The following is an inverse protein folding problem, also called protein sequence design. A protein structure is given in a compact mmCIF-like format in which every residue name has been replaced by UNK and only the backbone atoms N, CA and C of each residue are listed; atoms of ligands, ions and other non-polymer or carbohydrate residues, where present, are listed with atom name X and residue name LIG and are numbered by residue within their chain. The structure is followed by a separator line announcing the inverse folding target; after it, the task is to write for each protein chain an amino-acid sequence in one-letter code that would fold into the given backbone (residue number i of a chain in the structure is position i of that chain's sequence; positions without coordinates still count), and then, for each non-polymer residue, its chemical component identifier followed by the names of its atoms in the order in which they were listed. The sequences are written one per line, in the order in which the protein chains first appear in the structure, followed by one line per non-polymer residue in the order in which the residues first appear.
data_IF_167150520890
#
_entry.id   IF_167150520890
#
_cell.length_a   1.000
_cell.length_b   1.000
_cell.length_c   1.000
_cell.angle_alpha   90.00
_cell.angle_beta   90.00
_cell.angle_gamma   90.00
#
_symmetry.space_group_name_H-M   'P 1'
#
loop_
_entity.id
_entity.type
_entity.pdbx_description
1 polymer ?
#
# COMPACT_ATOMS: atom_id res chain seq x y z
N UNK A 1 12.09 12.99 14.35
CA UNK A 1 10.53 12.69 14.63
C UNK A 1 10.53 11.02 15.15
N UNK A 2 10.09 10.72 16.29
CA UNK A 2 9.19 9.18 16.75
C UNK A 2 8.25 8.74 15.84
N UNK A 3 8.34 7.77 15.05
CA UNK A 3 7.30 7.44 14.39
C UNK A 3 6.94 6.07 14.63
N UNK A 4 5.43 5.75 14.94
CA UNK A 4 4.78 4.39 15.09
C UNK A 4 4.19 4.05 13.96
N UNK A 5 4.45 3.06 13.33
CA UNK A 5 4.05 2.21 11.83
C UNK A 5 3.38 1.16 12.13
N UNK A 6 2.10 1.31 12.46
CA UNK A 6 1.11 -0.27 12.77
C UNK A 6 1.28 -0.24 10.92
N UNK A 7 1.25 -1.67 11.23
CA UNK A 7 1.75 -2.07 9.84
C UNK A 7 2.82 -2.59 9.00
N UNK A 8 3.72 -2.12 9.99
CA UNK A 8 5.14 -1.72 9.67
C UNK A 8 6.07 -2.94 8.89
N UNK A 9 5.53 -4.64 9.08
CA UNK A 9 6.32 -5.65 9.07
C UNK A 9 5.61 -5.79 7.39
N UNK A 10 4.96 -4.93 6.46
CA UNK A 10 4.51 -5.71 5.79
C UNK A 10 5.14 -4.99 4.22
N UNK A 11 4.59 -5.23 3.35
CA UNK A 11 5.07 -4.87 1.99
C UNK A 11 5.62 -3.46 2.09
N UNK A 12 4.78 -2.45 1.85
CA UNK A 12 4.28 -1.11 1.85
C UNK A 12 5.44 -0.64 3.30
N UNK A 13 4.54 -1.01 4.11
CA UNK A 13 5.34 -0.65 5.84
C UNK A 13 6.50 -0.69 5.79
N UNK A 14 7.37 -1.81 5.62
CA UNK A 14 8.84 -2.12 5.87
C UNK A 14 9.67 -1.12 4.74
N UNK A 15 9.20 -0.89 3.90
CA UNK A 15 10.09 -0.21 2.67
C UNK A 15 10.08 1.49 3.38
N UNK A 16 8.73 1.84 4.16
CA UNK A 16 9.09 2.88 4.37
C UNK A 16 9.64 3.12 5.66
N UNK A 17 9.05 2.13 6.62
CA UNK A 17 10.36 1.82 8.05
C UNK A 17 11.54 2.36 7.80
N UNK A 18 12.06 1.17 6.77
CA UNK A 18 13.23 1.63 5.88
C UNK A 18 14.13 3.09 5.62
N UNK A 19 12.70 3.66 4.63
CA UNK A 19 12.83 5.33 4.55
C UNK A 19 13.18 6.11 5.44
N UNK A 20 12.79 5.57 6.58
CA UNK A 20 12.45 6.46 7.86
C UNK A 20 13.95 6.68 8.78
N UNK A 21 13.94 5.65 8.93
CA UNK A 21 15.60 5.48 9.70
C UNK A 21 16.42 6.04 8.61
N UNK A 22 16.38 5.97 7.22
CA UNK A 22 17.28 6.39 6.16
C UNK A 22 17.42 8.28 6.29
N UNK A 23 16.20 8.07 7.17
CA UNK A 23 15.87 9.94 7.15
C UNK A 23 16.35 10.43 8.77
N UNK A 24 16.46 9.40 9.32
CA UNK A 24 17.06 10.01 10.37
C UNK A 24 15.76 9.85 11.97
N UNK A 25 14.93 9.14 11.32
CA UNK A 25 13.70 9.58 11.92
C UNK A 25 14.10 8.12 13.46
N UNK A 26 13.34 8.22 14.49
CA UNK A 26 13.06 6.80 15.33
C UNK A 26 11.86 5.86 15.18
N UNK A 27 11.76 4.86 14.45
CA UNK A 27 10.86 4.15 14.36
C UNK A 27 10.60 3.24 15.50
N UNK A 28 9.13 3.04 15.94
CA UNK A 28 8.77 2.01 16.50
C UNK A 28 7.26 1.14 15.72
N UNK A 29 7.55 -0.14 14.85
CA UNK A 29 6.61 -1.07 14.32
C UNK A 29 5.71 -1.33 15.28
N UNK A 30 4.29 -1.38 14.85
CA UNK A 30 3.17 -2.36 14.96
C UNK A 30 3.04 -3.40 14.40
N UNK A 31 2.44 -4.61 14.32
CA UNK A 31 1.69 -5.28 13.68
C UNK A 31 1.73 -6.50 14.09
N UNK A 32 0.72 -7.40 13.51
CA UNK A 32 0.02 -8.82 13.99
C UNK A 32 0.94 -10.04 13.68
N UNK A 33 1.90 -9.44 12.82
CA UNK A 33 2.28 -10.56 11.83
C UNK A 33 1.58 -11.48 10.70
N UNK A 34 -0.02 -11.19 10.69
CA UNK A 34 -0.71 -12.07 10.01
C UNK A 34 -0.49 -12.23 8.67
N UNK A 35 -0.40 -10.77 8.21
CA UNK A 35 0.49 -10.93 6.61
C UNK A 35 1.37 -10.03 6.90
N UNK A 36 2.20 -9.80 8.05
CA UNK A 36 3.16 -9.02 7.78
C UNK A 36 4.76 -10.32 7.57
N UNK A 37 6.25 -9.79 7.68
CA UNK A 37 6.97 -10.52 8.29
C UNK A 37 8.52 -9.84 8.77
N UNK A 38 8.55 -10.45 10.14
CA UNK A 38 9.50 -9.94 10.84
C UNK A 38 10.71 -9.69 10.41
N UNK A 39 11.34 -10.25 9.92
CA UNK A 39 11.97 -10.08 8.95
C UNK A 39 12.27 -9.50 7.81
N UNK A 40 11.68 -8.55 7.62
CA UNK A 40 11.55 -7.33 6.53
C UNK A 40 11.53 -6.36 7.15
N UNK A 41 11.78 -6.33 8.36
CA UNK A 41 12.00 -5.09 9.37
C UNK A 41 13.68 -4.58 9.37
N UNK A 42 14.31 -5.83 8.97
CA UNK A 42 16.20 -5.43 8.99
C UNK A 42 16.51 -4.95 10.48
N UNK A 43 15.78 -5.26 11.63
CA UNK A 43 16.04 -5.01 12.91
C UNK A 43 15.70 -4.05 13.42
N UNK A 44 14.40 -3.49 12.63
CA UNK A 44 14.14 -2.39 13.22
C UNK A 44 12.97 -2.47 14.83
N UNK A 45 12.79 -1.66 15.47
CA UNK A 45 12.68 -1.61 16.88
C UNK A 45 10.97 -2.12 16.50
N UNK A 46 10.44 -3.29 17.48
CA UNK A 46 9.17 -3.95 16.92
C UNK A 46 8.65 -4.03 17.64
N UNK A 47 6.73 -4.26 18.32
CA UNK A 47 6.47 -4.74 19.28
C UNK A 47 5.30 -5.39 18.57
N UNK A 48 4.92 -6.78 18.70
CA UNK A 48 3.54 -7.68 17.95
C UNK A 48 2.18 -7.45 18.85
N UNK A 49 1.12 -7.28 17.89
CA UNK A 49 0.07 -6.62 18.11
C UNK A 49 -0.76 -6.30 17.56
N UNK A 50 -2.21 -5.61 18.16
CA UNK A 50 -2.98 -5.57 16.92
C UNK A 50 -3.66 -3.96 17.37
N UNK A 51 -4.11 -3.02 16.03
CA UNK A 51 -4.68 -2.10 16.56
C UNK A 51 -5.81 -1.61 17.07
N UNK A 52 -6.33 -2.90 17.12
CA UNK A 52 -7.96 -3.01 17.79
C UNK A 52 -7.49 -2.98 19.82
N UNK A 53 -6.59 -3.71 20.43
CA UNK A 53 -6.19 -3.40 21.00
C UNK A 53 -5.56 -2.03 22.31
N UNK A 54 -6.99 -1.31 22.62
CA UNK A 54 -6.78 -0.21 23.18
C UNK A 54 -5.18 -0.27 24.49
N UNK A 55 -5.65 -1.05 25.20
CA UNK A 55 -4.66 -1.24 26.54
C UNK A 55 -3.06 -0.84 26.01
N UNK A 56 -2.78 -2.01 25.13
CA UNK A 56 -1.55 -2.00 24.28
C UNK A 56 -1.17 -0.85 23.71
N UNK A 57 -2.18 -0.10 23.12
CA UNK A 57 -1.62 0.74 22.49
C UNK A 57 -1.89 2.02 23.37
N UNK A 58 -2.39 2.23 24.14
CA UNK A 58 -1.77 3.21 25.76
C UNK A 58 -0.78 2.88 25.72
N UNK A 59 -0.05 1.64 26.40
CA UNK A 59 1.38 1.39 26.73
C UNK A 59 1.98 1.53 25.62
N UNK A 60 1.81 1.38 24.75
CA UNK A 60 3.10 2.04 23.23
C UNK A 60 3.15 3.69 23.05
N UNK A 61 1.97 4.60 23.91
CA UNK A 61 2.10 5.84 23.42
C UNK A 61 2.55 6.26 24.49
N UNK A 62 1.98 5.46 25.92
CA UNK A 62 3.20 6.04 27.27
C UNK A 62 4.65 5.92 26.95
N UNK A 63 4.97 4.52 26.85
CA UNK A 63 6.29 4.70 26.43
C UNK A 63 7.37 4.49 25.60
N UNK A 64 6.83 5.21 24.39
CA UNK A 64 7.61 5.27 23.22
C UNK A 64 7.54 7.07 23.01
N UNK A 65 6.03 7.68 23.17
CA UNK A 65 5.86 8.96 23.37
C UNK A 65 5.75 9.10 21.96
N UNK A 66 5.29 8.50 20.29
CA UNK A 66 5.66 8.58 19.29
C UNK A 66 4.86 10.34 18.69
N UNK A 67 5.92 11.10 18.16
CA UNK A 67 5.15 12.36 17.66
C UNK A 67 4.09 12.02 16.35
N UNK A 68 4.03 10.86 15.76
CA UNK A 68 3.41 10.88 14.78
C UNK A 68 2.99 9.55 13.92
N UNK A 69 2.22 9.09 13.49
CA UNK A 69 1.69 7.91 13.17
C UNK A 69 1.84 7.20 11.53
N UNK A 70 2.38 6.51 10.88
CA UNK A 70 2.06 5.75 9.68
C UNK A 70 1.36 4.84 9.43
N UNK A 71 -0.10 5.10 9.04
CA UNK A 71 -0.61 4.02 9.64
C UNK A 71 -0.95 3.23 8.26
N UNK A 72 -0.65 1.77 8.14
CA UNK A 72 -0.11 1.01 7.70
C UNK A 72 -1.27 -0.84 7.49
N UNK A 73 -1.71 -0.60 8.77
CA UNK A 73 -2.62 -1.98 9.09
C UNK A 73 -4.01 -1.86 8.67
N UNK A 74 -3.86 -2.46 7.83
CA UNK A 74 -5.50 -2.82 7.12
C UNK A 74 -5.67 -4.08 6.14
N UNK A 75 -6.69 -5.05 6.13
CA UNK A 75 -6.38 -6.00 4.76
C UNK A 75 -6.90 -5.36 4.13
N UNK A 76 -6.23 -5.64 2.79
CA UNK A 76 -6.03 -5.23 1.26
C UNK A 76 -7.07 -5.58 0.07
N UNK A 77 -7.17 -6.83 0.30
CA UNK A 77 -7.40 -7.55 -0.57
C UNK A 77 -9.33 -7.43 -1.11
N UNK A 78 -9.43 -6.57 -1.97
CA UNK A 78 -11.05 -6.09 -2.61
C UNK A 78 -12.13 -7.37 -2.63
N UNK A 79 -11.73 -8.60 -3.54
CA UNK A 79 -12.04 -10.05 -3.56
C UNK A 79 -12.41 -10.52 -2.05
N UNK A 80 -11.33 -11.01 -1.32
CA UNK A 80 -11.83 -11.54 0.07
C UNK A 80 -12.79 -10.17 0.90
N UNK A 81 -13.27 -9.18 0.90
CA UNK A 81 -13.96 -7.97 1.32
C UNK A 81 -15.42 -8.12 0.80
N UNK A 82 -15.41 -8.61 -0.37
CA UNK A 82 -16.80 -9.51 -0.79
C UNK A 82 -17.33 -10.57 -0.29
N UNK A 83 -16.61 -11.29 0.13
CA UNK A 83 -16.91 -12.72 1.29
C UNK A 83 -17.10 -12.74 2.48
N UNK A 84 -15.89 -11.72 3.11
CA UNK A 84 -15.73 -11.72 4.42
C UNK A 84 -15.86 -10.07 4.76
N UNK A 85 -16.92 -9.52 4.83
CA UNK A 85 -17.11 -7.75 4.68
C UNK A 85 -16.88 -7.68 6.61
N UNK A 86 -17.32 -7.78 7.64
CA UNK A 86 -16.78 -7.90 8.34
C UNK A 86 -15.61 -7.61 9.36
N UNK A 87 -14.51 -9.08 8.80
CA UNK A 87 -13.72 -9.03 9.06
C UNK A 87 -12.77 -7.42 8.47
N UNK A 88 -13.21 -6.76 7.40
CA UNK A 88 -12.63 -5.89 6.79
C UNK A 88 -13.51 -4.67 7.97
N UNK A 89 -14.12 -4.43 8.33
CA UNK A 89 -14.67 -3.47 8.90
C UNK A 89 -14.24 -3.46 10.41
N UNK A 90 -14.05 -4.10 10.81
CA UNK A 90 -13.75 -4.80 12.21
C UNK A 90 -11.92 -4.13 12.23
N UNK A 91 -11.12 -4.67 11.42
CA UNK A 91 -9.69 -4.24 11.61
C UNK A 91 -10.24 -3.00 10.67
N UNK A 92 -10.26 -2.52 9.38
CA UNK A 92 -9.91 -1.52 8.73
C UNK A 92 -10.39 -0.24 9.26
N UNK A 93 -11.56 -0.09 9.98
CA UNK A 93 -12.50 1.09 10.57
C UNK A 93 -12.36 0.77 12.17
N UNK A 94 -13.23 0.07 12.62
CA UNK A 94 -13.30 -0.41 14.19
C UNK A 94 -11.93 -0.44 14.48
N UNK A 95 -10.42 -1.00 14.33
CA UNK A 95 -8.96 -1.18 14.53
C UNK A 95 -8.63 0.54 14.39
N UNK A 96 -8.88 0.80 13.20
CA UNK A 96 -8.23 2.33 12.93
C UNK A 96 -8.82 3.54 13.73
N UNK A 97 -10.34 3.82 14.40
CA UNK A 97 -10.87 4.09 15.52
C UNK A 97 -10.19 4.06 17.13
N UNK A 98 -9.88 2.75 17.17
CA UNK A 98 -9.52 2.34 18.36
C UNK A 98 -7.83 3.37 18.19
N UNK A 99 -7.18 3.15 17.26
CA UNK A 99 -5.86 3.52 17.31
C UNK A 99 -5.70 5.08 17.81
N UNK A 100 -6.93 6.04 16.69
CA UNK A 100 -6.69 7.49 16.55
C UNK A 100 -7.35 7.82 18.27
N UNK A 101 -8.16 6.99 18.59
CA UNK A 101 -8.52 7.30 20.02
C UNK A 101 -7.57 7.48 20.95
N UNK A 102 -6.38 6.45 20.74
CA UNK A 102 -5.40 6.73 21.54
C UNK A 102 -4.22 7.81 21.54
N UNK A 103 -4.36 7.93 20.21
CA UNK A 103 -3.39 9.41 19.93
C UNK A 103 -4.33 10.30 20.09
N UNK A 104 -5.41 10.56 20.01
CA UNK A 104 -5.61 11.92 21.27
C UNK A 104 -5.75 11.84 22.55
N UNK A 105 -6.07 10.83 23.07
CA UNK A 105 -5.64 10.60 24.89
C UNK A 105 -3.86 11.13 25.05
N UNK A 106 -3.45 10.49 24.01
CA UNK A 106 -1.41 10.84 24.25
C UNK A 106 -0.86 11.86 23.42
N UNK A 107 -2.22 12.87 22.90
CA UNK A 107 -1.23 13.81 22.58
C UNK A 107 -0.57 13.82 21.01
N UNK A 108 -0.50 13.08 20.69
CA UNK A 108 -0.04 12.24 19.26
C UNK A 108 -0.80 13.04 17.76
N UNK A 109 -0.46 13.90 17.53
CA UNK A 109 -1.46 14.91 16.11
C UNK A 109 -0.94 14.83 14.96
N UNK A 110 -0.26 14.01 14.24
CA UNK A 110 0.14 13.62 13.17
C UNK A 110 -0.31 12.04 12.59
N UNK A 111 -0.94 11.92 11.91
CA UNK A 111 -0.94 10.48 10.42
C UNK A 111 -0.97 10.75 9.31
N UNK A 112 -0.34 9.47 8.90
CA UNK A 112 -0.29 9.63 7.36
C UNK A 112 -0.88 8.22 7.50
N UNK A 113 -2.12 8.46 6.55
CA UNK A 113 -3.02 7.30 6.77
C UNK A 113 -3.20 6.85 4.93
N UNK A 114 -2.48 5.00 5.34
CA UNK A 114 -2.34 4.28 3.56
C UNK A 114 -4.24 4.07 3.15
N UNK A 115 -4.63 5.08 2.45
CA UNK A 115 -6.11 4.85 1.37
C UNK A 115 -5.39 4.57 0.15
N UNK A 116 -6.23 4.44 -1.00
CA UNK A 116 -6.14 3.50 -1.96
C UNK A 116 -7.02 4.38 -2.91
N UNK A 117 -6.61 3.92 -4.41
CA UNK A 117 -7.42 4.32 -5.33
C UNK A 117 -8.86 3.52 -5.61
N UNK A 118 -8.81 2.72 -4.63
CA UNK A 118 -10.62 1.98 -4.77
C UNK A 118 -11.38 2.78 -4.31
N UNK A 119 -11.26 3.85 -3.39
CA UNK A 119 -12.40 4.84 -3.00
C UNK A 119 -12.69 5.66 -4.45
N UNK A 120 -12.09 5.34 -5.53
CA UNK A 120 -12.69 6.09 -6.46
C UNK A 120 -13.68 5.10 -7.39
N UNK A 121 -13.55 3.43 -7.09
CA UNK A 121 -14.26 2.56 -7.82
C UNK A 121 -13.60 2.98 -9.06
N UNK A 122 -14.51 2.89 -10.55
CA UNK A 122 -14.67 2.67 -11.74
C UNK A 122 -14.56 4.79 -12.22
N UNK A 123 -13.55 5.07 -12.60
CA UNK A 123 -13.84 6.68 -12.66
C UNK A 123 -14.24 6.72 -13.96
N UNK A 124 -15.13 8.31 -14.44
CA UNK A 124 -15.63 8.48 -15.26
C UNK A 124 -14.34 9.22 -16.51
N UNK A 125 -13.37 9.50 -15.85
CA UNK A 125 -12.41 10.62 -16.15
C UNK A 125 -11.05 9.84 -15.60
N UNK A 126 -9.77 10.15 -16.88
CA UNK A 126 -8.31 9.64 -16.44
C UNK A 126 -7.49 10.68 -16.93
N UNK A 127 -6.75 11.02 -16.25
CA UNK A 127 -5.90 10.58 -14.93
C UNK A 127 -7.03 10.61 -13.85
N UNK A 128 -6.76 10.11 -13.08
CA UNK A 128 -7.83 10.37 -11.61
C UNK A 128 -7.16 11.65 -10.88
N UNK A 129 -8.00 12.94 -10.67
CA UNK A 129 -7.39 13.64 -9.47
C UNK A 129 -8.39 13.37 -8.30
N UNK A 130 -7.96 14.15 -7.52
CA UNK A 130 -8.07 14.11 -5.90
C UNK A 130 -9.36 14.51 -5.65
N UNK A 131 -10.19 15.68 -6.21
CA UNK A 131 -11.30 15.98 -6.34
C UNK A 131 -12.18 14.67 -7.55
N UNK A 132 -12.08 13.85 -8.34
CA UNK A 132 -12.56 12.77 -8.23
C UNK A 132 -13.66 12.40 -7.11
N UNK A 133 -15.11 12.30 -7.97
CA UNK A 133 -15.90 11.49 -7.21
C UNK A 133 -15.81 10.14 -6.74
N UNK A 134 -15.57 10.27 -5.07
CA UNK A 134 -15.58 8.94 -4.61
C UNK A 134 -17.01 7.48 -5.21
N UNK A 135 -16.86 6.19 -5.17
CA UNK A 135 -17.52 5.67 -5.69
C UNK A 135 -16.98 4.06 -5.86
N UNK A 136 -16.98 3.42 -4.24
CA UNK A 136 -15.77 2.29 -3.81
C UNK A 136 -17.16 1.34 -4.60
N UNK A 137 -15.66 0.39 -4.98
CA UNK A 137 -17.59 -1.03 -5.85
C UNK A 137 -16.57 -2.16 -4.39
N UNK A 138 -16.02 -1.92 -4.03
CA UNK A 138 -15.48 -3.28 -2.40
C UNK A 138 -15.99 -2.72 -1.21
N UNK A 139 -16.08 -3.46 -0.21
CA UNK A 139 -16.12 -3.03 0.43
C UNK A 139 -14.91 -2.69 1.49
N UNK A 140 -13.65 -2.93 1.27
CA UNK A 140 -11.91 -2.51 0.70
C UNK A 140 -12.52 -1.40 0.62
N UNK A 141 -12.71 -1.02 -0.48
CA UNK A 141 -13.04 0.38 -0.96
C UNK A 141 -13.22 1.06 -0.20
N UNK A 142 -14.72 1.08 0.58
CA UNK A 142 -15.60 1.30 1.27
C UNK A 142 -14.80 1.59 2.67
N UNK A 143 -13.90 0.53 3.47
CA UNK A 143 -13.38 1.17 4.72
C UNK A 143 -12.52 2.01 4.60
N UNK A 144 -11.77 2.29 3.61
CA UNK A 144 -10.65 3.45 3.16
C UNK A 144 -11.36 4.73 3.37
N UNK A 145 -12.71 4.67 2.48
CA UNK A 145 -13.05 5.82 2.50
C UNK A 145 -13.91 6.29 3.91
N UNK A 146 -14.43 5.55 4.38
CA UNK A 146 -14.66 5.41 6.10
C UNK A 146 -13.87 5.98 6.76
N UNK A 147 -12.50 5.54 6.53
CA UNK A 147 -11.58 6.00 7.54
C UNK A 147 -10.82 7.37 7.07
N UNK A 148 -11.30 7.85 5.83
CA UNK A 148 -11.13 9.02 5.40
C UNK A 148 -11.73 9.95 5.94
N UNK A 149 -13.50 9.62 5.94
CA UNK A 149 -14.57 9.87 6.41
C UNK A 149 -13.97 10.35 7.91
N UNK A 150 -14.00 9.80 9.13
CA UNK A 150 -13.07 9.67 10.14
C UNK A 150 -12.18 10.87 10.61
N UNK A 151 -10.76 10.58 9.68
CA UNK A 151 -9.99 11.25 9.74
C UNK A 151 -10.56 12.63 9.53
N UNK A 152 -11.35 13.13 8.69
CA UNK A 152 -11.55 14.59 7.99
C UNK A 152 -12.64 15.01 9.54
N UNK A 153 -13.31 14.49 10.09
CA UNK A 153 -14.22 14.49 11.53
C UNK A 153 -13.31 14.85 12.23
N UNK A 154 -12.32 14.05 12.70
CA UNK A 154 -11.22 14.43 13.59
C UNK A 154 -10.28 15.36 13.53
N UNK A 155 -10.20 15.76 12.12
CA UNK A 155 -9.70 17.38 11.85
C UNK A 155 -10.12 18.66 12.04
N UNK A 156 -11.47 17.96 11.91
CA UNK A 156 -12.49 19.47 12.01
C UNK A 156 -12.71 19.61 13.77
N UNK A 157 -12.64 18.69 15.00
CA UNK A 157 -13.04 18.18 16.49
C UNK A 157 -11.90 18.08 17.48
N UNK A 158 -10.65 18.11 16.37
CA UNK A 158 -9.40 17.66 17.42
C UNK A 158 -8.19 17.93 16.96
N UNK A 159 -7.20 18.28 17.52
CA UNK A 159 -5.91 18.68 17.01
C UNK A 159 -5.45 18.02 16.09
N UNK A 160 -5.82 16.51 16.10
CA UNK A 160 -5.27 15.07 14.71
C UNK A 160 -5.13 16.20 13.31
N UNK A 161 -4.45 16.18 12.88
CA UNK A 161 -4.07 16.48 11.10
C UNK A 161 -3.41 14.88 10.86
N UNK A 162 -3.84 15.33 9.51
CA UNK A 162 -4.10 13.47 8.69
C UNK A 162 -3.51 13.91 6.78
N UNK A 163 -2.99 13.35 6.52
CA UNK A 163 -2.54 12.92 5.19
C UNK A 163 -3.17 11.67 4.83
N UNK A 164 -3.95 11.66 3.65
CA UNK A 164 -4.59 10.67 3.23
C UNK A 164 -3.78 10.27 2.02
N UNK A 165 -2.69 9.06 1.75
CA UNK A 165 -2.26 8.74 0.98
C UNK A 165 -2.96 7.54 -0.11
N UNK A 166 -3.57 8.20 -1.58
CA UNK A 166 -4.09 7.01 -2.29
C UNK A 166 -3.50 6.46 -3.55
N UNK A 167 -3.18 5.75 -3.05
CA UNK A 167 -1.99 5.33 -4.04
C UNK A 167 -2.68 4.23 -4.62
N UNK A 168 -1.94 3.84 -6.20
CA UNK A 168 -2.31 2.48 -6.87
C UNK A 168 -2.02 1.40 -6.51
N UNK A 169 -1.25 1.08 -7.68
CA UNK A 169 -0.66 -0.24 -7.67
C UNK A 169 0.56 -0.96 -6.89
N UNK A 170 0.84 -0.41 -5.80
CA UNK A 170 2.21 -0.65 -5.48
C UNK A 170 3.18 -1.81 -6.04
N UNK A 171 4.11 -1.65 -6.43
CA UNK A 171 4.49 -2.70 -7.40
C UNK A 171 6.54 -2.81 -7.04
N UNK A 172 6.78 -3.49 -7.03
CA UNK A 172 8.52 -3.81 -7.17
C UNK A 172 9.56 -4.46 -6.21
N UNK A 173 10.90 -4.04 -5.48
CA UNK A 173 11.07 -4.31 -4.30
C UNK A 173 12.49 -3.53 -4.07
N UNK A 174 12.87 -3.39 -2.77
CA UNK A 174 13.94 -2.98 -2.62
C UNK A 174 15.06 -2.97 -3.60
N UNK A 175 15.65 -1.94 -3.81
CA UNK A 175 17.02 -1.61 -4.95
C UNK A 175 17.96 -2.99 -4.51
N UNK A 176 18.17 -3.17 -3.39
CA UNK A 176 19.40 -4.00 -2.93
C UNK A 176 19.00 -5.25 -2.46
N UNK A 177 17.60 -5.58 -3.15
CA UNK A 177 17.31 -6.86 -2.97
C UNK A 177 17.28 -7.41 -1.46
N UNK A 178 16.66 -6.83 -0.19
CA UNK A 178 17.08 -7.07 0.86
C UNK A 178 15.49 -7.53 1.53
N UNK A 179 14.75 -6.13 0.96
CA UNK A 179 13.37 -6.72 1.27
C UNK A 179 11.78 -6.40 -0.19
N UNK A 180 11.16 -7.12 0.06
CA UNK A 180 10.09 -7.14 -1.14
C UNK A 180 8.94 -7.67 -0.90
N UNK A 181 7.62 -7.74 -1.40
CA UNK A 181 6.11 -8.57 -1.72
C UNK A 181 6.84 -9.85 -0.86
N UNK A 182 5.65 -10.17 -0.31
CA UNK A 182 5.63 -11.74 0.11
C UNK A 182 4.69 -12.59 -0.68
N UNK A 183 5.23 -13.26 -1.49
CA UNK A 183 3.97 -14.29 -2.67
C UNK A 183 3.07 -15.14 -1.87
N UNK A 184 3.53 -15.58 -0.86
CA UNK A 184 2.46 -16.57 0.22
C UNK A 184 1.34 -16.13 0.42
N UNK A 185 0.87 -14.78 0.46
CA UNK A 185 -0.23 -13.95 0.96
C UNK A 185 -0.69 -12.83 0.19
N UNK A 186 -0.07 -13.09 -1.15
CA UNK A 186 -0.46 -11.53 -1.93
C UNK A 186 -1.35 -12.18 -3.12
N UNK A 187 -2.30 -11.71 -3.88
CA UNK A 187 -3.44 -11.25 -4.68
C UNK A 187 -2.45 -10.65 -5.95
N UNK A 188 -1.85 -9.83 -5.89
CA UNK A 188 -1.44 -9.00 -6.84
C UNK A 188 -0.37 -9.83 -7.88
N UNK A 189 -0.83 -9.14 -9.18
CA UNK A 189 -0.26 -9.72 -10.61
C UNK A 189 0.77 -9.22 -10.61
N UNK A 190 1.82 -8.41 -10.39
CA UNK A 190 3.35 -8.69 -10.16
C UNK A 190 3.53 -9.86 -9.50
N UNK A 191 3.45 -9.92 -8.06
CA UNK A 191 4.35 -11.30 -7.84
C UNK A 191 3.59 -12.78 -7.89
N UNK A 192 2.68 -12.61 -8.47
CA UNK A 192 1.82 -14.08 -8.83
C UNK A 192 2.12 -14.48 -10.42
N UNK A 193 3.07 -13.27 -11.45
CA UNK A 193 3.77 -13.20 -12.22
C UNK A 193 5.45 -13.67 -11.73
N UNK A 194 5.64 -13.64 -10.92
CA UNK A 194 6.73 -14.13 -10.17
C UNK A 194 7.52 -15.20 -9.89
N UNK A 195 5.84 -15.59 -9.28
CA UNK A 195 5.95 -16.74 -9.02
C UNK A 195 5.72 -18.37 -9.84
N UNK A 196 5.21 -17.60 -10.91
CA UNK A 196 5.26 -18.61 -12.72
C UNK A 196 6.36 -18.52 -12.76
N UNK A 197 7.34 -17.69 -13.04
CA UNK A 197 8.84 -17.21 -13.40
C UNK A 197 9.88 -17.61 -13.05
N UNK A 198 9.67 -18.15 -11.40
CA UNK A 198 10.37 -19.26 -10.49
C UNK A 198 9.51 -20.59 -10.63
N UNK A 199 8.97 -20.74 -11.65
CA UNK A 199 8.30 -21.93 -11.41
C UNK A 199 7.26 -22.85 -10.61
N UNK A 200 6.99 -21.84 -9.67
CA UNK A 200 5.54 -22.25 -8.41
C UNK A 200 4.49 -21.91 -8.07
N UNK A 201 4.32 -22.20 -9.71
CA UNK A 201 2.44 -22.24 -9.67
C UNK A 201 2.83 -22.66 -11.56
N UNK A 202 1.76 -23.34 -11.98
CA UNK A 202 2.13 -23.69 -13.42
C UNK A 202 1.32 -22.43 -13.91
N UNK A 203 1.16 -21.65 -13.65
CA UNK A 203 0.11 -20.67 -15.09
C UNK A 203 -0.14 -19.31 -14.00
N UNK A 204 -0.33 -18.59 -14.50
CA UNK A 204 -1.02 -16.96 -14.26
C UNK A 204 -1.94 -16.72 -14.98
N UNK A 205 -3.04 -16.50 -14.09
CA UNK A 205 -4.59 -15.78 -14.67
C UNK A 205 -4.60 -15.08 -15.42
N UNK A 206 -5.34 -14.57 -16.51
CA UNK A 206 -6.01 -13.05 -17.04
C UNK A 206 -6.77 -13.15 -16.79
N UNK A 207 -8.04 -11.87 -15.93
CA UNK A 207 -9.21 -11.81 -16.34
C UNK A 207 -9.82 -11.09 -16.83
N UNK A 208 -10.79 -11.25 -17.78
CA UNK A 208 -11.38 -10.48 -18.80
C UNK A 208 -9.91 -10.39 -19.73
N UNK A 209 -10.29 -10.44 -21.26
CA UNK A 209 -10.02 -10.09 -22.39
C UNK A 209 -10.27 -9.28 -23.51
N UNK A 210 -11.57 -8.82 -22.94
CA UNK A 210 -12.75 -7.87 -23.70
C UNK A 210 -13.14 -6.52 -23.21
N UNK A 211 -12.39 -6.25 -22.76
CA UNK A 211 -12.55 -4.77 -22.31
C UNK A 211 -12.37 -3.43 -23.52
N UNK A 212 -13.21 -2.15 -22.81
CA UNK A 212 -12.62 -1.58 -24.16
C UNK A 212 -11.14 -0.78 -23.57
N UNK A 213 -10.40 -1.77 -23.77
CA UNK A 213 -8.94 -1.24 -23.82
C UNK A 213 -8.50 -1.94 -24.73
N UNK A 214 -6.86 -1.00 -25.28
CA UNK A 214 -6.48 -1.36 -26.64
C UNK A 214 -5.75 -2.99 -26.93
N UNK A 215 -5.66 -4.07 -25.38
CA UNK A 215 -5.82 -5.02 -25.99
C UNK A 215 -6.53 -5.96 -25.35
N UNK A 216 -7.13 -5.55 -24.91
CA UNK A 216 -8.51 -5.97 -24.23
C UNK A 216 -8.44 -6.65 -22.78
N UNK A 217 -7.31 -6.26 -21.77
CA UNK A 217 -6.78 -6.42 -20.49
C UNK A 217 -7.19 -5.13 -19.83
N UNK A 218 -7.76 -5.33 -18.10
CA UNK A 218 -7.58 -4.37 -17.60
C UNK A 218 -6.14 -3.62 -17.40
N UNK A 219 -6.30 -2.09 -16.94
CA UNK A 219 -5.25 -1.53 -17.09
C UNK A 219 -4.65 -0.59 -15.82
N UNK A 220 -3.71 -0.25 -15.31
CA UNK A 220 -3.44 0.11 -14.10
C UNK A 220 -2.37 0.57 -14.15
N UNK A 221 -2.32 1.69 -12.85
CA UNK A 221 -1.10 2.30 -12.75
C UNK A 221 -0.05 1.58 -11.83
N UNK A 222 0.83 1.28 -11.83
CA UNK A 222 2.04 0.37 -11.34
C UNK A 222 3.05 1.38 -10.90
N UNK A 223 3.07 1.66 -9.65
CA UNK A 223 4.54 2.46 -8.78
C UNK A 223 5.24 1.83 -7.77
N UNK A 224 6.30 2.07 -7.67
CA UNK A 224 7.44 1.60 -7.83
C UNK A 224 7.22 1.60 -6.44
N UNK A 225 7.46 0.77 -5.14
CA UNK A 225 7.64 0.43 -3.82
C UNK A 225 8.73 1.86 -3.09
N UNK A 226 9.68 1.81 -3.71
CA UNK A 226 10.33 2.24 -3.12
C UNK A 226 9.92 3.97 -3.29
N UNK A 227 9.41 4.72 -4.36
CA UNK A 227 8.90 5.76 -4.49
C UNK A 227 7.73 6.15 -3.83
N UNK A 228 6.99 4.93 -3.90
CA UNK A 228 5.98 5.04 -2.43
C UNK A 228 6.47 5.77 -1.05
N UNK A 229 7.65 5.06 -0.61
CA UNK A 229 7.85 4.73 0.77
C UNK A 229 8.54 6.09 0.69
N UNK A 230 9.20 6.85 -0.60
CA UNK A 230 9.56 8.33 -0.35
C UNK A 230 8.20 9.30 -0.10
N UNK A 231 7.48 8.87 -0.91
CA UNK A 231 6.19 9.66 -0.50
C UNK A 231 5.56 9.53 0.97
N UNK A 232 5.41 8.55 1.22
CA UNK A 232 4.94 8.47 2.77
C UNK A 232 5.86 9.26 3.57
N UNK A 233 7.13 9.10 3.65
CA UNK A 233 7.69 10.04 4.58
C UNK A 233 8.17 11.47 4.38
N UNK A 234 7.99 12.23 2.51
CA UNK A 234 7.45 13.68 2.71
C UNK A 234 6.26 13.99 2.85
N UNK A 235 5.22 13.33 2.95
CA UNK A 235 4.23 13.73 3.07
C UNK A 235 3.89 13.80 4.65
N UNK A 236 4.65 12.94 5.83
CA UNK A 236 5.06 12.97 7.37
C UNK A 236 5.11 14.74 7.33
N UNK A 237 6.69 14.82 6.38
CA UNK A 237 7.29 16.00 6.87
C UNK A 237 6.65 17.27 6.58
N UNK A 238 5.90 17.40 5.49
CA UNK A 238 4.70 18.08 5.12
C UNK A 238 3.83 18.65 5.88
N UNK A 239 2.71 17.41 6.43
CA UNK A 239 1.92 17.42 7.35
C UNK A 239 2.52 18.03 8.84
N UNK A 240 3.79 18.01 9.56
CA UNK A 240 4.46 18.14 10.30
C UNK A 240 4.54 19.73 10.09
N UNK A 241 5.45 19.98 9.07
CA UNK A 241 5.65 21.96 9.08
C UNK A 241 4.58 22.46 8.85
N UNK A 242 3.03 21.86 8.04
CA UNK A 242 1.98 22.75 7.51
C UNK A 242 0.96 22.83 8.68
N UNK A 243 0.84 21.69 9.17
CA UNK A 243 -0.02 20.97 10.17
C UNK A 243 -1.49 21.45 9.35
N UNK A 244 -1.30 20.95 8.36
CA UNK A 244 -2.53 20.96 6.76
C UNK A 244 -2.67 19.56 6.44
N UNK A 245 -3.77 18.65 7.04
CA UNK A 245 -4.37 18.04 6.65
C UNK A 245 -4.96 18.08 4.85
N UNK A 246 -4.75 16.79 4.30
CA UNK A 246 -4.91 16.93 2.78
C UNK A 246 -4.88 15.35 2.14
N UNK A 247 -4.89 15.14 1.04
CA UNK A 247 -4.96 14.33 0.15
C UNK A 247 -4.43 14.33 -1.07
N UNK A 248 -3.47 12.74 -1.23
CA UNK A 248 -2.72 13.01 -2.82
C UNK A 248 -2.98 11.92 -3.24
N UNK A 249 -3.33 11.78 -4.44
CA UNK A 249 -2.79 10.50 -5.23
C UNK A 249 -1.34 10.57 -5.65
N UNK A 250 -0.83 8.86 -5.30
CA UNK A 250 0.34 8.33 -5.42
C UNK A 250 0.82 7.66 -6.88
N UNK A 251 1.09 7.94 -7.73
CA UNK A 251 1.19 6.80 -9.27
C UNK A 251 2.34 7.71 -10.03
N UNK A 252 2.28 7.04 -11.00
CA UNK A 252 3.04 6.81 -12.24
C UNK A 252 2.25 8.38 -12.91
N UNK A 253 0.76 8.28 -13.37
CA UNK A 253 0.51 9.12 -14.26
C UNK A 253 0.06 8.68 -15.49
N UNK A 254 0.43 6.99 -15.60
CA UNK A 254 0.86 5.85 -16.84
C UNK A 254 0.12 5.32 -15.89
N UNK A 255 -0.62 3.98 -17.40
CA UNK A 255 -1.66 2.70 -17.31
C UNK A 255 -0.70 1.43 -17.81
N UNK A 256 -0.44 0.86 -17.06
CA UNK A 256 -0.02 -0.54 -18.00
C UNK A 256 -1.18 -1.61 -17.99
N UNK A 257 -1.26 -2.32 -18.87
CA UNK A 257 -1.69 -3.60 -19.06
C UNK A 257 -1.82 -4.84 -18.54
N UNK A 258 -2.62 -5.46 -18.00
CA UNK A 258 -2.20 -6.64 -17.71
C UNK A 258 -1.32 -7.47 -18.38
N UNK A 259 -1.21 -7.80 -20.01
CA UNK A 259 -0.16 -8.29 -21.14
C UNK A 259 0.86 -7.69 -20.73
N UNK A 260 1.06 -6.10 -20.81
CA UNK A 260 2.26 -5.31 -20.79
C UNK A 260 2.98 -5.57 -19.60
N UNK A 261 2.74 -5.71 -18.30
CA UNK A 261 2.91 -6.40 -17.37
C UNK A 261 3.98 -8.06 -17.01
N UNK A 262 3.10 -9.20 -18.29
CA UNK A 262 3.33 -10.19 -18.45
C UNK A 262 3.89 -10.44 -18.94
N UNK A 263 4.48 -9.68 -20.74
CA UNK A 263 5.70 -9.44 -21.35
C UNK A 263 6.81 -9.38 -20.79
N UNK A 264 6.31 -7.97 -20.11
CA UNK A 264 7.95 -7.38 -19.38
C UNK A 264 8.29 -8.13 -18.70
N UNK A 265 7.75 -9.08 -17.86
CA UNK A 265 8.17 -10.42 -17.04
C UNK A 265 9.06 -11.55 -17.86
N UNK A 266 8.33 -11.85 -19.08
CA UNK A 266 8.59 -12.73 -19.63
C UNK A 266 10.05 -12.49 -20.15
N UNK A 267 10.17 -11.19 -20.55
CA UNK A 267 11.64 -10.22 -21.12
C UNK A 267 12.60 -10.36 -20.31
N UNK A 268 12.18 -10.02 -18.94
CA UNK A 268 13.16 -9.70 -17.93
C UNK A 268 13.49 -11.31 -16.41
N UNK A 269 12.36 -12.06 -16.92
CA UNK A 269 12.69 -13.36 -16.49
C UNK A 269 13.87 -14.07 -17.44
N UNK A 270 13.39 -14.18 -19.01
CA UNK A 270 13.61 -15.09 -19.63
C UNK A 270 12.51 -15.89 -19.76
N UNK A 271 11.81 -16.52 -19.22
CA UNK A 271 11.43 -17.25 -18.59
C UNK A 271 9.70 -17.51 -19.55
N UNK A 272 9.73 -18.32 -20.30
CA UNK A 272 7.98 -18.08 -21.05
C UNK A 272 7.27 -19.43 -20.26
N UNK A 273 6.82 -18.49 -19.50
CA UNK A 273 5.38 -19.12 -18.12
C UNK A 273 4.00 -19.36 -19.08
N UNK A 274 3.58 -19.72 -18.59
CA UNK A 274 1.82 -20.28 -18.98
C UNK A 274 0.92 -19.07 -18.79
N UNK A 275 0.20 -18.98 -19.78
CA UNK A 275 -1.02 -18.13 -19.11
C UNK A 275 -2.09 -18.22 -19.64
N UNK A 276 -2.86 -18.53 -18.89
CA UNK A 276 -4.67 -18.95 -18.84
C UNK A 276 -5.55 -17.30 -18.95
N UNK A 277 -6.88 -17.66 -19.74
CA UNK A 277 -7.21 -17.04 -20.03
C UNK A 277 -8.97 -16.73 -18.82
N UNK A 278 -9.03 -16.58 -18.43
CA UNK A 278 -10.75 -16.51 -17.05
C UNK A 278 -11.79 -14.97 -17.64
N UNK A 279 -12.84 -15.46 -17.21
CA UNK A 279 -13.70 -14.60 -17.06
C UNK A 279 -13.56 -13.38 -15.93
N UNK A 280 -14.20 -11.84 -16.14
CA UNK A 280 -13.98 -10.97 -15.85
C UNK A 280 -13.84 -11.15 -14.00
N UNK A 281 -12.92 -10.62 -12.77
CA UNK A 281 -13.58 -10.35 -11.65
C UNK A 281 -14.18 -9.51 -11.75
N UNK A 282 -15.18 -9.86 -10.77
CA UNK A 282 -16.68 -8.60 -9.68
C UNK A 282 -15.50 -8.18 -9.18
N UNK A 283 -16.02 -6.28 -9.46
CA UNK A 283 -15.16 -5.42 -8.66
C UNK A 283 -14.01 -4.77 -8.84
N UNK A 284 -13.30 -5.65 -10.01
CA UNK A 284 -12.37 -4.94 -10.58
C UNK A 284 -11.98 -3.62 -11.96
N UNK A 285 -11.68 -2.47 -11.68
CA UNK A 285 -12.11 -1.88 -12.53
C UNK A 285 -11.63 -1.72 -14.14
N UNK A 286 -11.81 -0.98 -15.04
CA UNK A 286 -11.17 -1.35 -16.14
C UNK A 286 -10.23 -1.05 -16.39
N UNK A 287 -10.32 0.68 -16.04
CA UNK A 287 -8.92 1.39 -16.39
C UNK A 287 -8.42 2.22 -15.01
N UNK A 288 -7.73 2.31 -14.23
CA UNK A 288 -7.40 3.33 -12.96
C UNK A 288 -5.72 3.48 -13.21
N UNK A 289 -5.84 5.10 -13.46
CA UNK A 289 -4.21 5.78 -13.00
C UNK A 289 -4.12 7.12 -12.60
N UNK A 290 -3.36 7.44 -11.76
CA UNK A 290 -3.22 9.12 -11.21
C UNK A 290 -3.09 9.80 -11.97
N UNK A 291 -3.54 10.66 -11.26
CA UNK A 291 -2.87 12.24 -11.58
C UNK A 291 -2.31 12.53 -10.19
N UNK A 292 -1.08 12.94 -10.43
CA UNK A 292 0.27 12.91 -9.67
C UNK A 292 0.74 14.43 -8.94
N UNK A 293 -0.28 15.11 -9.62
CA UNK A 293 0.42 16.94 -10.54
C UNK A 293 0.89 17.17 -8.75
N UNK A 294 -0.38 16.76 -7.76
CA UNK A 294 -0.25 17.68 -6.44
C UNK A 294 0.37 17.57 -5.72
N UNK A 295 1.07 16.08 -5.19
CA UNK A 295 2.22 15.85 -4.80
C UNK A 295 3.75 16.13 -5.02
N UNK A 296 3.68 16.15 -6.66
CA UNK A 296 4.80 16.48 -7.48
C UNK A 296 4.62 18.32 -6.97
N UNK A 297 3.93 18.80 -6.95
CA UNK A 297 3.96 20.48 -6.75
C UNK A 297 4.10 20.75 -5.25
N UNK A 298 3.40 19.80 -4.23
CA UNK A 298 3.25 20.04 -2.69
C UNK A 298 4.37 19.63 -1.59
N UNK A 299 4.75 18.28 -2.81
CA UNK A 299 5.29 17.46 -1.94
C UNK A 299 7.02 17.25 -2.49
N UNK A 300 7.80 17.74 -3.99
CA UNK A 300 8.96 18.00 -4.39
C UNK A 300 9.25 16.59 -4.64
N UNK A 301 8.01 15.65 -5.37
CA UNK A 301 7.96 13.92 -5.21
C UNK A 301 7.34 13.64 -6.71
N UNK A 302 8.14 13.19 -7.50
CA UNK A 302 8.35 12.23 -8.52
C UNK A 302 8.61 11.26 -8.49
N UNK A 303 7.60 10.10 -9.43
CA UNK A 303 8.26 8.71 -9.62
C UNK A 303 9.31 8.61 -10.38
N UNK A 304 10.06 7.74 -10.05
CA UNK A 304 11.22 7.52 -10.79
C UNK A 304 11.58 6.77 -11.64
N UNK A 305 10.64 5.57 -11.09
CA UNK A 305 11.12 3.91 -11.44
C UNK A 305 9.74 3.82 -12.77
N UNK A 306 10.22 3.27 -13.61
CA UNK A 306 9.61 2.66 -15.04
C UNK A 306 8.78 1.00 -14.74
N UNK A 307 7.91 0.77 -15.49
CA UNK A 307 7.43 -0.90 -15.54
C UNK A 307 8.53 -1.34 -15.22
N UNK A 308 9.48 -1.52 -16.00
CA UNK A 308 10.76 -2.04 -16.62
C UNK A 308 11.81 -2.18 -15.67
N UNK A 309 11.72 -1.55 -14.20
CA UNK A 309 12.64 -1.27 -13.24
C UNK A 309 11.54 -1.94 -11.81
N UNK A 310 10.32 -1.90 -12.34
CA UNK A 310 8.97 -2.42 -11.40
C UNK A 310 9.30 -3.91 -11.26
N UNK A 311 9.41 -4.43 -12.51
CA UNK A 311 9.28 -5.61 -12.56
C UNK A 311 10.59 -6.18 -12.37
N UNK A 312 11.99 -5.63 -13.09
CA UNK A 312 13.07 -6.19 -12.35
C UNK A 312 13.55 -6.23 -11.22
N UNK A 313 13.09 -5.32 -10.38
CA UNK A 313 13.43 -5.02 -8.72
C UNK A 313 12.66 -6.00 -8.27
N UNK A 314 11.34 -6.51 -8.54
CA UNK A 314 10.87 -7.51 -7.96
C UNK A 314 11.56 -9.07 -8.89
N UNK A 315 11.29 -9.50 -9.94
CA UNK A 315 12.29 -10.37 -9.85
C UNK A 315 13.71 -10.59 -9.13
N UNK A 316 13.92 -9.62 -8.96
CA UNK A 316 15.14 -9.77 -8.52
C UNK A 316 14.98 -10.56 -7.22
N UNK A 317 14.04 -9.60 -6.26
CA UNK A 317 13.93 -10.38 -4.80
C UNK A 317 13.23 -11.41 -5.16
N UNK A 318 12.46 -11.99 -5.80
CA UNK A 318 11.47 -13.30 -5.95
C UNK A 318 12.27 -14.27 -6.59
N UNK A 319 13.54 -14.03 -7.28
CA UNK A 319 14.53 -15.18 -8.03
C UNK A 319 15.51 -15.51 -6.77
N UNK A 320 15.93 -14.34 -5.84
CA UNK A 320 16.88 -15.03 -5.01
C UNK A 320 15.77 -15.32 -3.71
N UNK A 321 15.11 -15.37 -3.47
CA UNK A 321 13.88 -15.35 -2.23
C UNK A 321 13.36 -16.75 -2.14
N UNK A 322 13.02 -17.49 -3.20
CA UNK A 322 11.77 -18.15 -3.80
C UNK A 322 10.73 -18.81 -2.40
N UNK A 323 11.13 -18.92 -1.71
CA UNK A 323 10.54 -19.12 -0.74
C UNK A 323 9.43 -18.12 0.29
N UNK A 324 9.97 -16.88 -0.21
CA UNK A 324 9.57 -15.48 0.50
C UNK A 324 11.00 -15.02 1.53
N UNK A 325 10.58 -14.45 2.47
CA UNK A 325 10.93 -14.02 3.77
C UNK A 325 11.49 -15.38 4.19
N UNK A 326 12.64 -15.94 4.73
CA UNK A 326 13.11 -17.00 5.96
C UNK A 326 12.72 -16.82 7.48
N UNK A 327 12.15 -17.68 7.90
CA UNK A 327 11.91 -18.18 9.35
C UNK A 327 12.88 -17.94 10.00
N UNK A 328 13.20 -16.42 11.24
CA UNK A 328 14.52 -16.22 11.65
C UNK A 328 13.79 -17.29 13.33
N UNK A 329 14.13 -18.74 13.04
CA UNK A 329 14.05 -19.28 14.66
C UNK A 329 14.09 -18.13 15.88
#
# INVERSE_FOLDING_TARGET
MKVLVPGGAGYIGSHTVRELIKRQHDVIVLDTLENGNKASLLGAPFIQGNIDDAALLDRIFDKEKPDAVIHFAAYKAPGESMTQPAKYFRNNVSGTLTLLEAMQRHNCNYIIFSSSCSVFGTPKTLPVTEDAPFGPESVYGETKLMVETMLRWFDKTTPIRSTSLRYFNASGASLDNKIGEDWRITGNLIPLVMKAAVGKTEAVKIFGTDYPTPDGTAIRDYIHVVDLSIAHVKALESLAKTGKSTAYNLGTGVGSSVKEVIDTAKRISGVDFRVDLEPRRAGDPVAIWASSNKAQTELDWKPEYTLEDIVRTAWKWHSTHPNGYSEEQ
#
